data_IF_124153453742
#
_entry.id   IF_124153453742
#
_cell.length_a   1.000
_cell.length_b   1.000
_cell.length_c   1.000
_cell.angle_alpha   90.00
_cell.angle_beta   90.00
_cell.angle_gamma   90.00
#
_symmetry.space_group_name_H-M   'P 1'
#
loop_
_entity.id
_entity.type
_entity.pdbx_description
1 polymer ?
#
# COMPACT_ATOMS: atom_id res chain seq x y z
N UNK A 1 21.63 4.18 -17.55
CA UNK A 1 20.28 4.37 -16.82
C UNK A 1 19.40 3.38 -16.92
N UNK A 2 19.32 2.21 -15.91
CA UNK A 2 18.82 0.85 -16.26
C UNK A 2 17.19 1.45 -16.14
N UNK A 3 16.66 1.66 -17.09
CA UNK A 3 14.93 0.97 -17.44
C UNK A 3 14.84 0.14 -16.17
N UNK A 4 14.49 -0.32 -15.29
CA UNK A 4 13.49 -1.40 -14.56
C UNK A 4 12.78 -2.03 -15.57
N UNK A 5 12.66 -3.31 -16.64
CA UNK A 5 12.07 -3.60 -17.10
C UNK A 5 10.76 -3.46 -16.42
N UNK A 6 9.39 -3.17 -16.64
CA UNK A 6 8.28 -3.27 -15.82
C UNK A 6 7.19 -4.33 -16.52
N UNK A 7 8.09 -5.82 -15.83
CA UNK A 7 7.57 -6.85 -16.31
C UNK A 7 5.94 -7.19 -15.95
N UNK A 8 5.17 -7.44 -16.92
CA UNK A 8 3.74 -7.40 -16.14
C UNK A 8 3.58 -8.63 -15.05
N UNK A 9 2.60 -8.15 -14.23
CA UNK A 9 2.57 -9.51 -12.94
C UNK A 9 3.73 -9.39 -11.91
N UNK A 10 4.63 -8.90 -11.93
CA UNK A 10 5.67 -9.22 -11.10
C UNK A 10 5.51 -7.88 -10.15
N UNK A 11 5.93 -8.24 -8.72
CA UNK A 11 6.19 -7.82 -7.76
C UNK A 11 7.76 -6.88 -7.69
N UNK A 12 7.60 -5.52 -7.64
CA UNK A 12 8.90 -4.27 -7.69
C UNK A 12 9.39 -4.68 -6.17
N UNK A 13 10.67 -4.65 -6.08
CA UNK A 13 10.94 -4.46 -4.85
C UNK A 13 10.78 -3.72 -4.18
N UNK A 14 10.49 -3.63 -2.65
CA UNK A 14 10.09 -3.06 -1.63
C UNK A 14 10.92 -1.45 -1.79
N UNK A 15 10.60 -0.68 -1.81
CA UNK A 15 11.18 0.75 -2.15
C UNK A 15 10.83 2.05 -1.29
N UNK A 16 11.30 3.19 -0.80
CA UNK A 16 10.42 4.26 -0.48
C UNK A 16 8.94 4.57 -1.11
N UNK A 17 8.58 5.16 -0.16
CA UNK A 17 7.27 6.04 -0.77
C UNK A 17 7.73 7.22 -1.69
N UNK A 18 6.48 6.98 -2.85
CA UNK A 18 6.53 8.51 -3.64
C UNK A 18 5.33 9.11 -3.59
N UNK A 19 5.28 10.51 -3.75
CA UNK A 19 4.10 10.89 -3.07
C UNK A 19 2.60 10.60 -3.93
N UNK A 20 2.95 9.52 -4.79
CA UNK A 20 1.42 9.11 -5.71
C UNK A 20 1.30 7.69 -4.96
N UNK A 21 2.66 6.87 -4.48
CA UNK A 21 1.92 6.15 -3.62
C UNK A 21 1.39 6.22 -1.91
N UNK A 22 1.86 7.79 -1.60
CA UNK A 22 0.71 8.59 -0.43
C UNK A 22 -0.52 8.97 -0.87
N UNK A 23 -1.01 9.34 -2.04
CA UNK A 23 -2.52 9.38 -2.52
C UNK A 23 -2.90 8.29 -2.75
N UNK A 24 -2.74 7.45 -3.52
CA UNK A 24 -3.32 5.95 -3.29
C UNK A 24 -3.14 5.13 -2.35
N UNK A 25 -2.59 5.70 -1.19
CA UNK A 25 -2.64 4.73 0.11
C UNK A 25 -3.59 5.79 0.90
N UNK A 26 -3.72 7.33 0.79
CA UNK A 26 -4.81 7.78 1.55
C UNK A 26 -6.05 7.59 1.06
N UNK A 27 -6.33 8.03 -0.71
CA UNK A 27 -7.65 7.04 -1.16
C UNK A 27 -8.13 6.33 -0.78
N UNK A 28 -7.00 4.96 -0.45
CA UNK A 28 -7.93 3.44 0.04
C UNK A 28 -8.16 3.68 0.88
N UNK A 29 -7.15 4.40 2.41
CA UNK A 29 -7.45 4.40 3.61
C UNK A 29 -8.79 5.30 3.87
N UNK A 30 -9.22 6.27 3.07
CA UNK A 30 -10.26 6.95 3.11
C UNK A 30 -11.54 7.01 3.41
N UNK A 31 -11.73 6.77 4.83
CA UNK A 31 -13.14 6.19 5.36
C UNK A 31 -12.75 4.79 6.42
N UNK A 32 -11.75 4.51 6.53
CA UNK A 32 -11.00 3.47 7.39
C UNK A 32 -10.94 3.88 8.95
N UNK A 33 -11.42 3.24 9.90
CA UNK A 33 -11.23 3.88 11.24
C UNK A 33 -11.06 2.80 11.96
N UNK A 34 -10.79 3.18 12.67
CA UNK A 34 -10.21 2.00 14.34
C UNK A 34 -9.02 1.55 14.35
N UNK A 35 -8.10 1.46 12.81
CA UNK A 35 -6.68 1.66 13.37
C UNK A 35 -6.14 2.68 12.55
N UNK A 36 -5.03 3.14 12.97
CA UNK A 36 -4.35 4.31 11.96
C UNK A 36 -3.04 3.60 11.41
N UNK A 37 -2.72 3.14 10.02
CA UNK A 37 -1.70 2.82 9.28
C UNK A 37 -0.65 3.35 8.32
N UNK A 38 0.32 3.18 9.39
CA UNK A 38 1.45 4.20 8.45
C UNK A 38 2.46 3.69 8.10
N UNK A 39 2.21 3.95 6.06
CA UNK A 39 3.13 3.40 5.24
C UNK A 39 4.74 3.53 5.39
N UNK A 40 5.38 2.90 5.32
CA UNK A 40 7.26 2.90 5.58
C UNK A 40 7.81 2.66 4.17
N UNK A 41 7.24 1.56 3.63
CA UNK A 41 7.81 0.95 2.57
C UNK A 41 6.45 0.37 0.90
N UNK A 42 6.88 0.47 -0.14
CA UNK A 42 6.08 0.24 -0.96
C UNK A 42 6.42 -0.86 -1.72
N UNK A 43 5.83 -1.78 -2.80
CA UNK A 43 5.99 -2.86 -3.36
C UNK A 43 4.34 -2.85 -4.04
N UNK A 44 5.11 -2.91 -5.66
CA UNK A 44 3.86 -2.18 -6.67
C UNK A 44 3.92 -3.61 -7.72
N UNK A 45 2.83 -4.02 -8.08
CA UNK A 45 2.81 -4.88 -9.39
C UNK A 45 1.90 -4.75 -10.44
N UNK A 46 2.25 -4.17 -11.22
CA UNK A 46 1.24 -4.16 -12.88
C UNK A 46 0.44 -5.13 -12.87
N UNK A 47 -0.89 -5.34 -13.25
CA UNK A 47 -2.31 -5.86 -13.68
C UNK A 47 -2.84 -5.18 -14.90
N UNK A 48 -4.13 -5.87 -14.61
CA UNK A 48 -5.18 -4.81 -15.49
C UNK A 48 -5.64 -3.72 -14.31
N UNK A 49 -4.40 -2.71 -14.29
CA UNK A 49 -4.23 -1.54 -12.93
C UNK A 49 -2.94 -2.02 -12.05
N UNK A 50 -3.17 -1.37 -10.91
CA UNK A 50 -1.83 -1.66 -10.30
C UNK A 50 -2.51 -2.07 -8.82
N UNK A 51 -1.12 -3.35 -8.86
CA UNK A 51 -1.76 -3.93 -7.55
C UNK A 51 -0.55 -3.19 -6.15
N UNK A 52 -0.93 -2.81 -5.12
CA UNK A 52 0.40 -1.97 -3.91
C UNK A 52 0.55 -2.60 -3.07
N UNK A 53 1.43 -3.28 -2.33
CA UNK A 53 1.80 -4.00 -0.93
C UNK A 53 2.61 -2.74 -0.05
N UNK A 54 1.62 -2.27 1.09
CA UNK A 54 2.64 -1.34 1.93
C UNK A 54 3.01 -1.82 2.76
N UNK A 55 4.07 -2.05 3.27
CA UNK A 55 4.42 -2.07 5.09
C UNK A 55 4.32 -1.40 5.71
N UNK A 56 3.25 -1.11 6.39
CA UNK A 56 2.94 -0.26 7.63
C UNK A 56 3.15 -0.29 9.00
N UNK A 57 2.88 0.79 9.80
CA UNK A 57 3.28 0.52 10.92
C UNK A 57 1.41 0.86 11.73
N UNK A 58 1.43 -0.11 12.59
CA UNK A 58 -0.14 -0.27 12.61
C UNK A 58 -0.15 0.39 14.03
N UNK A 59 -1.40 1.47 14.42
CA UNK A 59 -1.38 1.56 16.02
C UNK A 59 -3.16 1.65 15.90
N UNK A 60 -3.24 1.24 17.35
CA UNK A 60 -4.84 1.31 17.66
C UNK A 60 -4.69 2.62 18.58
N UNK A 61 -5.85 3.89 18.36
CA UNK A 61 -5.82 4.78 18.96
C UNK A 61 -6.49 4.89 20.56
N UNK A 62 -5.53 5.39 21.20
CA UNK A 62 -5.60 5.35 22.35
C UNK A 62 -4.40 3.96 23.15
N UNK A 63 -4.13 3.33 22.41
CA UNK A 63 -3.27 1.81 23.04
C UNK A 63 -1.53 2.52 22.55
N UNK A 64 -0.70 2.10 23.64
CA UNK A 64 0.89 1.96 23.00
C UNK A 64 1.33 1.40 22.56
N UNK A 65 0.63 -0.02 21.85
CA UNK A 65 1.13 -1.44 20.94
C UNK A 65 1.04 -0.69 19.77
N UNK A 66 2.10 -0.74 19.17
CA UNK A 66 2.36 -0.71 17.53
C UNK A 66 2.91 -2.59 16.72
N UNK A 67 2.42 -2.46 15.85
CA UNK A 67 2.42 -3.65 15.23
C UNK A 67 3.00 -3.81 13.86
N UNK A 68 3.56 -4.23 12.91
CA UNK A 68 3.54 -4.50 12.06
C UNK A 68 2.73 -4.68 11.12
N UNK A 69 1.73 -4.19 10.11
CA UNK A 69 1.43 -4.56 9.26
C UNK A 69 1.05 -4.57 7.40
N UNK A 70 1.18 -5.69 6.54
CA UNK A 70 0.77 -5.25 5.30
C UNK A 70 -0.52 -4.99 4.28
N UNK A 71 -0.45 -3.61 4.41
CA UNK A 71 -1.43 -3.00 3.80
C UNK A 71 -1.56 -3.45 2.28
N UNK A 72 -2.56 -3.70 1.70
CA UNK A 72 -2.79 -4.72 0.41
C UNK A 72 -3.67 -3.78 -0.41
N UNK A 73 -3.54 -2.83 -1.12
CA UNK A 73 -4.59 -1.75 -2.21
C UNK A 73 -4.37 -2.21 -3.74
N UNK A 74 -5.83 -2.42 -4.33
CA UNK A 74 -5.52 -2.54 -5.55
C UNK A 74 -6.17 -1.00 -5.98
N UNK A 75 -5.39 -0.59 -6.92
CA UNK A 75 -5.72 0.55 -7.97
C UNK A 75 -6.55 0.36 -9.37
N UNK A 76 -8.04 -0.42 -9.52
CA UNK A 76 -7.81 -0.06 -10.91
C UNK A 76 -7.66 0.67 -11.92
N UNK A 77 -7.80 0.75 -13.54
CA UNK A 77 -7.64 1.62 -14.71
C UNK A 77 -8.57 2.80 -14.59
N UNK A 78 -10.09 2.19 -14.07
CA UNK A 78 -10.89 3.70 -14.27
C UNK A 78 -11.29 3.21 -12.58
N UNK A 79 -11.67 3.77 -11.62
CA UNK A 79 -12.07 3.90 -10.55
C UNK A 79 -11.20 4.35 -9.18
N UNK A 80 -11.47 4.29 -8.36
CA UNK A 80 -10.73 4.81 -6.69
C UNK A 80 -9.96 3.43 -6.07
N UNK A 81 -8.84 3.72 -5.94
CA UNK A 81 -8.17 2.81 -5.35
C UNK A 81 -9.35 2.58 -3.54
N UNK A 82 -8.56 0.94 -3.89
CA UNK A 82 -9.45 0.42 -2.18
C UNK A 82 -8.42 -0.36 -1.61
N UNK A 83 -8.56 -0.97 -0.59
CA UNK A 83 -7.75 -1.99 0.60
C UNK A 83 -8.43 -3.11 0.09
N UNK A 84 -7.33 -4.18 -0.84
CA UNK A 84 -7.63 -5.67 -1.24
C UNK A 84 -7.38 -6.63 0.03
N UNK A 85 -6.61 -6.08 0.68
CA UNK A 85 -6.07 -6.91 2.05
C UNK A 85 -5.46 -6.24 3.40
N UNK A 86 -5.47 -6.87 4.08
CA UNK A 86 -4.48 -6.50 5.39
C UNK A 86 -4.23 -7.63 5.90
N UNK A 87 -2.99 -7.48 5.99
CA UNK A 87 -2.15 -8.87 6.74
C UNK A 87 -1.55 -8.13 8.03
N UNK A 88 -1.94 -8.70 9.27
CA UNK A 88 -0.96 -8.45 10.27
C UNK A 88 -0.15 -9.07 10.02
N UNK A 89 1.18 -9.04 10.71
CA UNK A 89 2.78 -9.67 11.13
C UNK A 89 2.53 -10.49 12.63
#
# INVERSE_FOLDING_TARGET
MSAQEKNVGEWTAYQKLTQEDRDVFNEALQGFVGVQYTPETVSTQVVAGKNYRFQSKAQQPGAPATWNATVEIHKPLQGKAYISQIIRD
#
